data_IF_656433948170
#
_entry.id   IF_656433948170
#
_cell.length_a   1.000
_cell.length_b   1.000
_cell.length_c   1.000
_cell.angle_alpha   90.00
_cell.angle_beta   90.00
_cell.angle_gamma   90.00
#
_symmetry.space_group_name_H-M   'P 1'
#
loop_
_entity.id
_entity.type
_entity.pdbx_description
1 polymer ?
#
# COMPACT_ATOMS: atom_id res chain seq x y z
N UNK A 1 13.21 18.78 19.35
CA UNK A 1 13.60 19.11 18.30
C UNK A 1 12.36 20.07 17.87
N UNK A 2 12.99 21.51 17.70
CA UNK A 2 11.60 22.16 17.18
C UNK A 2 11.56 22.35 15.49
N UNK A 3 10.34 21.76 15.19
CA UNK A 3 9.95 21.89 13.86
C UNK A 3 9.68 23.43 13.20
N UNK A 4 8.95 24.40 14.00
CA UNK A 4 8.92 25.45 14.03
C UNK A 4 8.82 26.58 15.19
N UNK A 5 9.45 28.03 15.43
CA UNK A 5 9.52 28.58 16.09
C UNK A 5 8.14 29.49 16.17
N UNK A 6 8.21 30.09 17.54
CA UNK A 6 7.05 30.65 17.75
C UNK A 6 6.78 31.63 16.87
N UNK A 7 8.02 32.55 16.19
CA UNK A 7 7.49 33.57 14.85
C UNK A 7 6.86 33.06 13.73
N UNK A 8 6.82 31.49 13.54
CA UNK A 8 6.40 30.82 12.53
C UNK A 8 7.40 30.66 11.35
N UNK A 9 8.81 30.76 12.01
CA UNK A 9 9.85 30.16 11.07
C UNK A 9 10.13 28.93 11.24
N UNK A 10 9.84 28.37 9.91
CA UNK A 10 10.43 26.60 9.82
C UNK A 10 11.66 26.46 9.87
N UNK A 11 12.23 25.77 10.47
CA UNK A 11 13.39 24.83 10.56
C UNK A 11 13.94 23.66 9.68
N UNK A 12 13.89 24.06 8.48
CA UNK A 12 14.02 22.89 6.98
C UNK A 12 14.93 21.75 7.45
N UNK A 13 16.25 22.38 7.96
CA UNK A 13 16.87 21.29 8.63
C UNK A 13 16.05 20.19 9.32
N UNK A 14 15.49 20.47 10.52
CA UNK A 14 14.88 19.79 11.33
C UNK A 14 13.97 19.24 11.32
N UNK A 15 13.00 19.95 9.99
CA UNK A 15 12.05 19.10 9.28
C UNK A 15 12.12 18.08 8.25
N UNK A 16 13.63 18.10 7.61
CA UNK A 16 13.73 17.11 6.51
C UNK A 16 14.36 16.19 7.47
N UNK A 17 15.22 16.77 8.76
CA UNK A 17 16.08 15.51 9.62
C UNK A 17 14.25 14.43 10.17
N UNK A 18 13.50 15.28 10.77
CA UNK A 18 12.27 14.11 10.74
C UNK A 18 11.49 13.69 10.08
N UNK A 19 11.02 13.79 8.53
CA UNK A 19 11.07 13.34 7.87
C UNK A 19 11.72 12.36 7.27
N UNK A 20 12.95 12.60 7.49
CA UNK A 20 14.33 11.60 7.04
C UNK A 20 13.78 10.39 7.83
N UNK A 21 13.54 10.36 9.48
CA UNK A 21 13.45 9.27 10.31
C UNK A 21 12.19 8.33 9.89
N UNK A 22 11.40 8.68 8.98
CA UNK A 22 10.13 8.26 7.94
C UNK A 22 10.18 7.76 7.06
N UNK A 23 10.75 7.61 6.45
CA UNK A 23 10.79 7.54 4.89
C UNK A 23 12.10 6.64 4.26
N UNK A 24 11.86 6.17 3.22
CA UNK A 24 12.60 5.05 2.74
C UNK A 24 13.24 5.14 1.45
N UNK A 25 12.97 6.04 0.85
CA UNK A 25 13.58 6.91 -0.37
C UNK A 25 14.09 8.11 -0.16
N UNK A 26 15.22 8.18 0.32
CA UNK A 26 16.07 9.68 0.46
C UNK A 26 16.46 10.49 -0.90
N UNK A 27 16.01 9.91 -1.54
CA UNK A 27 16.60 10.53 -3.55
C UNK A 27 15.40 11.43 -3.81
N UNK A 28 14.14 11.46 -3.29
CA UNK A 28 13.21 12.51 -3.33
C UNK A 28 12.96 13.46 -2.10
N UNK A 29 13.40 13.14 -0.98
CA UNK A 29 12.98 14.17 0.14
C UNK A 29 13.59 15.57 0.11
N UNK A 30 14.26 16.04 -0.49
CA UNK A 30 14.92 17.09 -0.30
C UNK A 30 13.91 17.99 -1.37
N UNK A 31 13.20 17.30 -2.41
CA UNK A 31 12.46 18.29 -2.83
C UNK A 31 10.99 18.00 -2.67
N UNK A 32 10.53 17.29 -1.85
CA UNK A 32 9.22 16.82 -0.92
C UNK A 32 8.94 17.57 0.10
N UNK A 33 10.20 17.95 0.89
CA UNK A 33 10.51 18.64 2.13
C UNK A 33 10.18 20.44 1.77
N UNK A 34 11.15 20.86 0.96
CA UNK A 34 11.03 21.84 -0.20
C UNK A 34 9.79 22.33 -0.29
N UNK A 35 9.28 21.66 -1.38
CA UNK A 35 7.89 21.45 -2.07
C UNK A 35 6.69 22.20 -0.41
N UNK A 36 6.74 21.29 0.94
CA UNK A 36 5.97 21.43 1.75
C UNK A 36 6.49 22.84 2.60
N UNK A 37 7.92 23.00 2.85
CA UNK A 37 7.44 24.23 3.16
C UNK A 37 7.79 25.75 2.41
N UNK A 38 7.66 25.43 1.13
CA UNK A 38 7.27 26.91 0.14
C UNK A 38 5.56 27.19 0.16
N UNK A 39 4.89 25.83 0.41
CA UNK A 39 2.93 25.75 0.69
C UNK A 39 2.63 26.31 1.81
N UNK A 40 3.79 25.98 2.88
CA UNK A 40 3.08 26.54 4.17
C UNK A 40 3.20 28.00 4.54
N UNK A 41 1.84 28.11 4.39
CA UNK A 41 2.21 29.81 4.96
C UNK A 41 0.64 30.68 5.60
N UNK A 42 0.56 31.74 6.69
CA UNK A 42 -0.31 32.16 7.28
C UNK A 42 0.54 32.50 8.86
N UNK A 43 0.01 31.81 9.78
CA UNK A 43 0.30 32.14 11.05
C UNK A 43 1.21 30.50 11.33
N UNK A 44 1.52 30.83 12.60
CA UNK A 44 2.73 29.79 13.03
C UNK A 44 1.69 28.00 13.47
N UNK A 45 0.64 28.75 13.71
CA UNK A 45 -0.20 27.52 14.00
C UNK A 45 -1.24 26.93 12.11
N UNK A 46 -1.26 27.75 11.68
CA UNK A 46 -1.70 27.61 10.13
C UNK A 46 -0.55 26.67 9.39
N UNK A 47 0.61 27.80 9.42
CA UNK A 47 2.37 26.75 8.83
C UNK A 47 2.09 25.26 9.66
N UNK A 48 2.03 25.43 10.67
CA UNK A 48 2.35 23.75 11.51
C UNK A 48 1.23 23.18 10.86
N UNK A 49 -0.21 23.48 10.81
CA UNK A 49 -1.14 22.12 10.24
C UNK A 49 -0.97 22.00 8.48
N UNK A 50 -0.56 22.77 7.88
CA UNK A 50 -0.32 22.91 6.52
C UNK A 50 1.38 22.15 6.40
N UNK A 51 2.09 22.37 7.37
CA UNK A 51 3.35 21.23 7.01
C UNK A 51 2.74 19.78 7.69
N UNK A 52 2.00 19.75 8.62
CA UNK A 52 1.16 18.46 8.77
C UNK A 52 0.57 17.83 7.61
N UNK A 53 -0.38 18.57 7.30
CA UNK A 53 -1.13 18.24 6.17
C UNK A 53 -0.37 17.55 5.05
N UNK A 54 0.69 18.67 4.76
CA UNK A 54 1.87 18.00 3.60
C UNK A 54 2.16 16.85 3.74
N UNK A 55 3.06 16.64 4.89
CA UNK A 55 3.75 15.48 5.50
C UNK A 55 2.88 14.17 5.45
N UNK A 56 1.53 14.11 5.96
CA UNK A 56 0.33 12.96 5.57
C UNK A 56 -0.28 12.94 4.33
N UNK A 57 0.23 14.01 3.26
CA UNK A 57 -0.40 13.62 2.06
C UNK A 57 0.84 13.49 1.54
N UNK A 58 2.55 13.34 1.35
CA UNK A 58 3.49 12.89 1.19
C UNK A 58 3.59 11.58 1.16
N UNK A 59 3.08 11.06 2.88
CA UNK A 59 3.33 10.13 3.35
C UNK A 59 1.92 9.71 2.59
N UNK A 60 2.20 9.11 1.26
CA UNK A 60 1.52 7.96 1.02
C UNK A 60 2.05 6.86 2.04
N UNK A 61 1.23 6.94 2.99
CA UNK A 61 1.28 5.43 3.46
C UNK A 61 1.09 4.30 2.70
N UNK A 62 2.22 4.06 1.83
CA UNK A 62 1.87 2.76 0.88
C UNK A 62 1.79 1.78 2.01
N UNK A 63 0.49 1.14 2.02
CA UNK A 63 0.76 -0.30 3.03
C UNK A 63 1.76 -0.95 2.38
N UNK A 64 2.58 -0.87 3.14
CA UNK A 64 3.68 -2.13 2.91
C UNK A 64 3.39 -3.40 3.53
N UNK A 65 3.55 -4.54 3.45
CA UNK A 65 3.33 -5.37 3.67
C UNK A 65 4.60 -5.56 4.58
N UNK A 66 4.26 -5.89 5.94
CA UNK A 66 5.03 -6.13 6.83
C UNK A 66 6.36 -7.66 5.78
N UNK A 67 7.50 -7.39 6.56
CA UNK A 67 8.75 -8.54 5.87
C UNK A 67 8.14 -9.75 5.96
N UNK A 68 6.69 -10.44 7.47
CA UNK A 68 6.63 -11.79 7.15
C UNK A 68 5.32 -11.71 6.20
N UNK A 69 4.63 -10.91 6.01
CA UNK A 69 3.53 -11.20 4.99
C UNK A 69 4.09 -11.14 3.57
N UNK A 70 5.35 -10.30 3.24
CA UNK A 70 5.75 -9.98 1.81
C UNK A 70 6.72 -11.71 1.59
N UNK A 71 7.14 -12.32 2.85
CA UNK A 71 7.86 -13.43 2.88
C UNK A 71 7.15 -15.01 2.67
N UNK A 72 5.38 -14.45 2.90
CA UNK A 72 4.33 -15.26 2.92
C UNK A 72 4.02 -15.46 1.28
N UNK A 73 3.82 -14.18 0.82
CA UNK A 73 3.42 -13.78 -0.35
C UNK A 73 4.28 -14.73 -1.33
N UNK A 74 5.76 -14.26 -1.15
CA UNK A 74 6.49 -14.17 -1.92
C UNK A 74 6.70 -15.92 -2.22
N UNK A 75 6.28 -16.56 -0.90
CA UNK A 75 6.60 -18.28 -0.62
C UNK A 75 5.47 -19.10 -1.78
N UNK A 76 4.01 -18.14 -1.77
CA UNK A 76 3.04 -18.55 -2.51
C UNK A 76 3.20 -18.28 -3.81
N UNK A 77 3.72 -17.01 -4.70
CA UNK A 77 3.96 -16.73 -5.85
C UNK A 77 4.75 -17.86 -6.40
N UNK A 78 6.05 -18.10 -6.05
CA UNK A 78 7.31 -18.72 -6.38
C UNK A 78 6.32 -20.25 -6.44
N UNK A 79 5.61 -20.64 -5.45
CA UNK A 79 5.07 -22.34 -5.81
C UNK A 79 3.84 -21.95 -6.82
N UNK A 80 3.41 -20.97 -6.51
CA UNK A 80 2.17 -20.99 -7.67
C UNK A 80 2.75 -21.04 -8.95
N UNK A 81 3.40 -20.21 -9.06
CA UNK A 81 4.38 -19.69 -10.42
C UNK A 81 5.23 -21.46 -10.86
N UNK A 82 5.24 -22.18 -10.28
CA UNK A 82 6.08 -23.31 -10.24
C UNK A 82 4.46 -24.61 -10.65
N UNK A 83 3.83 -24.46 -9.91
CA UNK A 83 2.90 -25.11 -10.26
C UNK A 83 1.80 -25.02 -11.50
N UNK A 84 1.88 -23.57 -12.24
CA UNK A 84 1.09 -23.81 -13.09
C UNK A 84 2.27 -23.32 -14.22
N UNK A 85 3.33 -23.40 -14.32
CA UNK A 85 4.14 -23.44 -15.09
C UNK A 85 4.75 -22.56 -15.75
N UNK A 86 4.46 -21.21 -15.49
CA UNK A 86 5.31 -20.07 -15.35
C UNK A 86 6.12 -19.24 -15.15
N UNK A 87 7.04 -19.58 -16.31
CA UNK A 87 8.16 -18.75 -16.53
C UNK A 87 8.71 -17.64 -16.05
N UNK A 88 8.21 -16.75 -16.51
CA UNK A 88 8.42 -15.34 -16.45
C UNK A 88 8.08 -14.23 -15.08
N UNK A 89 7.36 -15.20 -13.92
CA UNK A 89 6.87 -14.76 -12.55
C UNK A 89 7.74 -14.18 -12.31
N UNK A 90 9.41 -13.71 -12.43
CA UNK A 90 9.76 -12.41 -12.00
C UNK A 90 9.42 -11.55 -12.60
N UNK A 91 8.75 -11.14 -14.01
CA UNK A 91 8.30 -9.81 -14.26
C UNK A 91 7.12 -9.51 -13.63
N UNK A 92 6.17 -10.43 -12.66
CA UNK A 92 5.22 -10.27 -12.23
C UNK A 92 5.66 -9.82 -10.58
N UNK A 93 6.73 -10.82 -10.29
CA UNK A 93 6.72 -9.83 -8.82
C UNK A 93 7.50 -8.76 -8.44
N UNK A 94 7.72 -7.97 -9.22
CA UNK A 94 8.06 -6.88 -8.60
C UNK A 94 6.70 -5.88 -8.60
N UNK A 95 6.32 -5.58 -9.75
CA UNK A 95 4.94 -4.86 -10.61
C UNK A 95 3.53 -5.43 -9.26
N UNK A 96 3.57 -7.06 -8.89
CA UNK A 96 2.63 -6.91 -8.22
C UNK A 96 2.90 -6.95 -6.63
N UNK A 97 3.78 -6.74 -6.28
CA UNK A 97 4.26 -6.22 -4.97
C UNK A 97 4.20 -5.03 -4.93
N UNK A 98 4.34 -3.88 -5.85
CA UNK A 98 4.05 -2.63 -5.91
C UNK A 98 2.50 -2.13 -6.08
N UNK A 99 1.47 -2.86 -6.33
CA UNK A 99 0.38 -2.42 -6.90
C UNK A 99 0.84 -1.54 -8.25
N UNK A 100 1.92 -2.30 -8.98
CA UNK A 100 2.10 -1.30 -10.57
C UNK A 100 1.13 -2.26 -11.95
N UNK A 101 1.30 -3.27 -11.17
CA UNK A 101 0.60 -4.29 -12.45
C UNK A 101 -0.89 -3.81 -12.87
N UNK A 102 -1.13 -2.97 -14.01
CA UNK A 102 -2.10 -2.53 -14.29
C UNK A 102 -2.74 -3.62 -15.34
N UNK A 103 -2.09 -4.61 -15.80
CA UNK A 103 -1.99 -5.32 -16.92
C UNK A 103 -2.97 -6.78 -16.49
N UNK A 104 -3.74 -6.87 -17.05
CA UNK A 104 -4.45 -8.51 -17.22
C UNK A 104 -4.06 -9.56 -17.81
N UNK A 105 -2.82 -9.89 -17.82
CA UNK A 105 -2.23 -10.94 -18.96
C UNK A 105 -2.85 -12.21 -18.15
N UNK A 106 -3.24 -13.16 -18.47
CA UNK A 106 -3.97 -14.69 -18.52
C UNK A 106 -2.88 -15.14 -17.27
N UNK A 107 -1.51 -15.34 -17.67
CA UNK A 107 -0.87 -15.49 -16.72
C UNK A 107 -0.63 -15.22 -15.38
N UNK A 108 -0.90 -13.65 -15.42
CA UNK A 108 -1.08 -12.83 -13.57
C UNK A 108 -2.41 -13.47 -13.62
N UNK A 109 -3.16 -13.33 -13.78
CA UNK A 109 -4.72 -13.55 -13.54
C UNK A 109 -4.64 -14.81 -12.69
N UNK A 110 -4.06 -15.96 -13.30
CA UNK A 110 -4.34 -17.54 -12.71
C UNK A 110 -2.89 -17.50 -11.39
N UNK A 111 -2.06 -16.70 -11.49
CA UNK A 111 -0.79 -16.92 -10.36
C UNK A 111 -1.00 -16.18 -9.34
N UNK A 112 -2.06 -14.72 -9.58
CA UNK A 112 -2.47 -14.05 -8.34
C UNK A 112 -3.69 -14.76 -7.70
N UNK A 113 -4.59 -15.35 -9.00
CA UNK A 113 -6.06 -16.27 -8.24
C UNK A 113 -5.19 -17.39 -7.04
N UNK A 114 -4.18 -18.46 -7.75
CA UNK A 114 -3.39 -18.88 -6.99
C UNK A 114 -3.02 -18.88 -5.45
N UNK A 115 -2.21 -17.65 -5.18
CA UNK A 115 -1.58 -17.09 -4.58
C UNK A 115 -2.79 -16.88 -3.45
N UNK A 116 -4.06 -15.90 -3.53
CA UNK A 116 -5.18 -16.24 -3.06
C UNK A 116 -6.21 -17.02 -2.56
N UNK A 117 -5.59 -18.04 -3.30
CA UNK A 117 -6.24 -19.44 -2.85
C UNK A 117 -5.72 -19.96 -1.78
N UNK A 118 -4.04 -19.53 -1.49
CA UNK A 118 -3.10 -19.95 -1.14
C UNK A 118 -2.77 -19.30 0.41
N UNK A 119 -3.36 -18.21 0.47
CA UNK A 119 -3.10 -17.03 1.96
C UNK A 119 -4.82 -17.38 2.33
N UNK A 120 -5.85 -17.89 1.77
CA UNK A 120 -6.97 -18.11 1.91
C UNK A 120 -7.74 -17.01 2.10
N UNK A 121 -7.42 -15.95 1.14
CA UNK A 121 -8.66 -14.89 0.52
C UNK A 121 -9.60 -15.24 -0.01
N UNK A 122 -9.61 -16.26 -0.77
CA UNK A 122 -10.69 -17.08 -1.49
C UNK A 122 -11.09 -18.57 -1.48
N UNK A 123 -12.18 -18.85 -1.18
CA UNK A 123 -12.19 -20.32 -1.21
C UNK A 123 -12.43 -20.76 -3.11
N UNK A 124 -12.19 -22.03 -2.92
CA UNK A 124 -12.55 -22.65 -4.11
C UNK A 124 -13.70 -21.97 -4.96
N UNK A 125 -14.71 -21.83 -4.41
CA UNK A 125 -16.35 -21.36 -5.38
C UNK A 125 -15.91 -20.05 -5.73
N UNK A 126 -14.67 -19.10 -5.02
CA UNK A 126 -14.45 -17.47 -5.45
C UNK A 126 -15.30 -17.24 -4.32
N UNK A 127 -15.22 -17.58 -3.16
CA UNK A 127 -15.93 -16.70 -2.06
C UNK A 127 -14.57 -16.12 -1.05
N UNK A 128 -14.82 -14.93 -1.37
CA UNK A 128 -13.97 -13.98 0.05
C UNK A 128 -14.12 -13.91 1.40
N UNK A 129 -12.60 -14.39 2.09
CA UNK A 129 -13.10 -14.41 3.44
C UNK A 129 -12.13 -12.94 3.87
N UNK A 130 -13.51 -12.45 4.58
CA UNK A 130 -13.09 -10.92 5.16
C UNK A 130 -11.83 -11.38 6.32
N UNK A 131 -12.46 -12.97 7.48
CA UNK A 131 -11.94 -12.54 8.19
C UNK A 131 -10.21 -12.99 8.50
N UNK A 132 -9.81 -14.09 7.00
CA UNK A 132 -8.45 -14.72 6.60
C UNK A 132 -7.49 -12.89 6.13
N UNK A 133 -8.77 -12.33 5.34
CA UNK A 133 -7.97 -11.02 4.87
C UNK A 133 -7.28 -10.23 6.30
N UNK A 134 -8.66 -9.71 6.68
CA UNK A 134 -8.20 -9.15 7.97
C UNK A 134 -7.45 -9.36 8.89
N UNK A 135 -7.28 -10.76 9.21
CA UNK A 135 -6.51 -11.15 9.86
C UNK A 135 -5.01 -11.06 9.61
N UNK A 136 -4.72 -11.45 8.06
CA UNK A 136 -3.39 -11.13 7.24
C UNK A 136 -2.87 -9.33 7.55
N UNK A 137 -4.03 -8.55 7.31
CA UNK A 137 -3.32 -7.27 6.90
C UNK A 137 -3.09 -6.84 8.54
N UNK A 138 -3.73 -7.42 9.07
CA UNK A 138 -3.53 -6.50 10.77
C UNK A 138 -2.40 -6.90 11.24
N UNK A 139 -1.91 -7.62 10.57
CA UNK A 139 -0.14 -8.71 11.13
C UNK A 139 0.74 -7.33 11.25
N UNK A 140 1.06 -6.47 12.15
CA UNK A 140 1.68 -5.67 12.52
C UNK A 140 1.56 -4.36 12.30
N UNK A 141 0.21 -3.99 12.39
CA UNK A 141 -0.56 -2.70 11.48
C UNK A 141 -1.71 -1.99 12.75
N UNK A 142 -1.85 -0.66 12.60
CA UNK A 142 -2.40 0.22 13.89
C UNK A 142 -3.61 0.45 13.79
N UNK A 143 -3.54 0.93 12.24
CA UNK A 143 -4.61 1.76 11.66
C UNK A 143 -5.72 0.84 10.56
N UNK A 144 -6.35 0.70 11.39
CA UNK A 144 -7.35 -0.29 10.45
C UNK A 144 -8.83 -0.20 10.46
N UNK A 145 -9.25 1.33 10.71
CA UNK A 145 -10.61 1.22 11.59
C UNK A 145 -11.81 1.80 9.92
N UNK A 146 -10.40 2.06 8.78
CA UNK A 146 -11.16 1.63 7.49
C UNK A 146 -11.30 0.70 6.66
N UNK A 147 -10.46 -0.40 7.34
CA UNK A 147 -10.34 -1.47 6.19
C UNK A 147 -11.49 -2.61 6.03
N UNK A 148 -12.67 -2.23 7.06
CA UNK A 148 -13.56 -3.16 6.42
C UNK A 148 -14.65 -2.73 5.77
N UNK A 149 -14.34 -1.15 5.79
CA UNK A 149 -15.33 -0.93 4.79
C UNK A 149 -14.62 -0.37 3.25
N UNK A 150 -13.10 -0.34 3.09
CA UNK A 150 -12.71 -0.29 1.93
C UNK A 150 -12.87 -1.86 1.40
N UNK A 151 -12.62 -2.84 2.32
CA UNK A 151 -12.47 -4.11 1.68
C UNK A 151 -13.41 -4.55 1.41
N UNK A 152 -14.96 -4.12 2.32
CA UNK A 152 -16.49 -4.72 1.31
C UNK A 152 -17.14 -3.46 0.42
N UNK A 153 -16.28 -2.72 -0.17
CA UNK A 153 -16.60 -1.84 -1.40
C UNK A 153 -15.77 -2.47 -2.35
N UNK A 154 -14.52 -3.09 -2.21
CA UNK A 154 -13.95 -3.63 -3.00
C UNK A 154 -14.65 -5.28 -3.80
N UNK A 155 -15.03 -5.72 -2.31
CA UNK A 155 -16.06 -7.12 -2.69
C UNK A 155 -16.67 -7.02 -3.15
N UNK A 156 -17.62 -6.05 -2.85
CA UNK A 156 -19.02 -6.28 -3.61
C UNK A 156 -19.25 -5.46 -5.00
N UNK A 157 -18.26 -5.18 -5.82
CA UNK A 157 -18.30 -5.14 -7.31
C UNK A 157 -17.69 -6.32 -7.60
N UNK A 158 -17.06 -6.87 -7.24
CA UNK A 158 -16.24 -8.39 -7.98
C UNK A 158 -17.12 -9.26 -9.17
N UNK A 159 -16.74 -9.25 -9.96
CA UNK A 159 -17.61 -10.55 -11.36
C UNK A 159 -16.91 -11.34 -11.72
N UNK A 160 -17.53 -12.19 -12.67
CA UNK A 160 -16.60 -12.67 -14.13
C UNK A 160 -16.26 -14.36 -13.25
N UNK A 161 -15.42 -14.08 -13.74
CA UNK A 161 -14.04 -15.73 -13.49
C UNK A 161 -13.74 -15.67 -11.64
N UNK A 162 -12.89 -16.76 -11.04
CA UNK A 162 -12.50 -16.42 -9.61
C UNK A 162 -11.39 -15.89 -10.48
N UNK A 163 -10.18 -16.06 -11.50
CA UNK A 163 -9.32 -14.69 -11.83
C UNK A 163 -9.53 -13.61 -11.94
N UNK A 164 -10.49 -13.09 -12.41
CA UNK A 164 -11.15 -11.88 -12.59
C UNK A 164 -11.53 -11.36 -11.53
N UNK A 165 -12.00 -12.03 -10.68
CA UNK A 165 -12.59 -11.56 -9.56
C UNK A 165 -11.18 -11.61 -8.28
N UNK A 166 -10.30 -12.22 -8.59
CA UNK A 166 -9.10 -12.02 -7.68
C UNK A 166 -7.84 -10.79 -8.26
N UNK A 167 -7.93 -10.38 -9.39
CA UNK A 167 -7.56 -9.39 -9.74
C UNK A 167 -8.58 -8.29 -9.35
N UNK A 168 -10.04 -7.92 -10.17
CA UNK A 168 -10.51 -7.03 -9.72
C UNK A 168 -10.47 -6.76 -8.11
N UNK A 169 -10.43 -7.69 -7.18
CA UNK A 169 -9.94 -7.02 -5.31
C UNK A 169 -8.41 -6.44 -5.72
N UNK A 170 -7.45 -7.50 -5.91
CA UNK A 170 -5.81 -6.71 -6.08
C UNK A 170 -5.83 -5.00 -6.44
N UNK A 171 -6.67 -5.14 -7.59
CA UNK A 171 -6.86 -3.45 -8.28
C UNK A 171 -7.48 -2.99 -7.19
N UNK A 172 -8.56 -3.35 -6.86
CA UNK A 172 -9.23 -2.47 -6.07
C UNK A 172 -8.50 -1.79 -4.64
N UNK A 173 -8.18 -2.95 -3.82
CA UNK A 173 -7.07 -2.25 -2.77
C UNK A 173 -5.86 -1.53 -2.76
N UNK A 174 -5.00 -1.74 -4.17
CA UNK A 174 -4.36 -1.03 -4.58
C UNK A 174 -4.46 0.14 -5.16
N UNK A 175 -6.19 0.17 -5.71
CA UNK A 175 -6.32 2.16 -5.87
C UNK A 175 -7.00 2.70 -5.21
N UNK A 176 -7.29 1.94 -3.70
CA UNK A 176 -8.30 2.93 -2.76
C UNK A 176 -6.34 3.45 -2.11
N UNK A 177 -6.80 5.05 -2.37
CA UNK A 177 -5.79 5.98 -1.35
C UNK A 177 -6.11 5.96 0.15
N UNK A 178 -6.89 4.93 0.28
CA UNK A 178 -7.21 4.31 2.01
C UNK A 178 -6.83 3.44 2.17
N UNK A 179 -6.53 2.40 1.46
CA UNK A 179 -5.38 1.38 1.91
C UNK A 179 -3.96 1.43 1.71
N UNK A 180 -3.73 2.26 3.28
CA UNK A 180 -2.66 3.18 3.47
C UNK A 180 -2.43 2.36 4.97
N UNK A 181 -1.44 1.52 5.08
CA UNK A 181 -1.29 0.72 6.30
C UNK A 181 0.20 1.31 6.94
#
# INVERSE_FOLDING_TARGET
MDLISCDGTVHEANFFAFIADGHNNMEQLPAVTKGCVDVASGTPEERAFQLYRCMFAQHKFEAKFTKRQEKIILTYFEACASDLGIKEYLKYKSSGMSGQQTVSDEDFLKLLNCVFHRVEFFDCDGKFSMDNFVEFITDGHNNLEQLPAVVKACVGALKGTPEEQSFQFYRCMFSQDQFKI
#
